data_IF_564397289523
#
_entry.id   IF_564397289523
#
_cell.length_a   1.000
_cell.length_b   1.000
_cell.length_c   1.000
_cell.angle_alpha   90.00
_cell.angle_beta   90.00
_cell.angle_gamma   90.00
#
_symmetry.space_group_name_H-M   'P 1'
#
loop_
_entity.id
_entity.type
_entity.pdbx_description
1 polymer ?
#
# COMPACT_ATOMS: atom_id res chain seq x y z
N UNK A 1 -13.11 22.86 -15.45
CA UNK A 1 -13.02 21.79 -14.54
C UNK A 1 -11.43 21.30 -14.68
N UNK A 2 -10.91 20.99 -13.52
CA UNK A 2 -9.57 21.02 -13.82
C UNK A 2 -9.53 19.60 -13.58
N UNK A 3 -8.67 18.80 -14.99
CA UNK A 3 -8.09 17.61 -15.03
C UNK A 3 -6.92 17.03 -13.98
N UNK A 4 -7.59 16.34 -12.47
CA UNK A 4 -6.29 15.87 -11.90
C UNK A 4 -6.05 14.80 -12.18
N UNK A 5 -6.71 14.12 -13.79
CA UNK A 5 -6.45 12.92 -14.12
C UNK A 5 -5.21 12.12 -14.73
N UNK A 6 -4.35 12.78 -15.25
CA UNK A 6 -3.04 12.36 -16.61
C UNK A 6 -1.84 12.65 -15.27
N UNK A 7 -1.30 13.99 -15.13
CA UNK A 7 -0.21 14.46 -14.34
C UNK A 7 0.11 14.18 -12.80
N UNK A 8 -1.38 13.90 -12.08
CA UNK A 8 -0.58 13.34 -10.72
C UNK A 8 -0.21 11.91 -10.91
N UNK A 9 -1.41 11.10 -12.43
CA UNK A 9 -0.67 9.16 -12.18
C UNK A 9 0.28 8.83 -12.78
N UNK A 10 1.01 10.60 -13.79
CA UNK A 10 2.44 10.06 -14.40
C UNK A 10 3.14 10.10 -13.45
N UNK A 11 3.04 11.46 -12.31
CA UNK A 11 3.79 11.53 -11.31
C UNK A 11 3.65 10.22 -10.15
N UNK A 12 2.59 9.89 -9.55
CA UNK A 12 2.54 8.99 -9.40
C UNK A 12 3.37 7.09 -9.73
N UNK A 13 3.64 6.87 -11.23
CA UNK A 13 4.14 6.34 -11.67
C UNK A 13 5.82 6.60 -12.05
N UNK A 14 6.01 7.62 -12.17
CA UNK A 14 7.35 8.17 -11.81
C UNK A 14 8.06 8.23 -10.77
N UNK A 15 7.59 7.97 -9.68
CA UNK A 15 7.73 8.20 -8.06
C UNK A 15 8.18 6.63 -7.54
N UNK A 16 7.35 6.14 -8.25
CA UNK A 16 7.00 4.36 -8.26
C UNK A 16 7.81 3.85 -8.88
N UNK A 17 8.32 4.04 -10.00
CA UNK A 17 9.63 3.45 -10.80
C UNK A 17 10.83 3.91 -9.97
N UNK A 18 11.24 5.45 -9.60
CA UNK A 18 12.13 5.89 -8.47
C UNK A 18 12.22 4.79 -7.03
N UNK A 19 10.96 5.13 -6.43
CA UNK A 19 10.61 4.08 -5.34
C UNK A 19 11.17 2.74 -5.51
N UNK A 20 11.13 1.59 -6.30
CA UNK A 20 11.24 0.80 -6.75
C UNK A 20 12.76 0.22 -6.90
N UNK A 21 13.31 1.17 -7.91
CA UNK A 21 15.01 1.42 -7.96
C UNK A 21 15.18 1.77 -6.30
N UNK A 22 15.22 2.45 -5.76
CA UNK A 22 15.52 2.59 -4.17
C UNK A 22 15.65 1.38 -3.52
N UNK A 23 14.60 0.89 -3.85
CA UNK A 23 14.39 -0.45 -2.69
C UNK A 23 15.07 -1.68 -2.95
N UNK A 24 15.48 -1.66 -4.36
CA UNK A 24 16.32 -2.44 -4.60
C UNK A 24 17.68 -2.33 -4.16
N UNK A 25 18.27 -1.06 -4.67
CA UNK A 25 19.22 -0.22 -3.64
C UNK A 25 19.76 -0.81 -2.35
N UNK A 26 18.57 -0.45 -2.29
CA UNK A 26 18.61 -1.36 -0.33
C UNK A 26 18.50 -2.16 0.02
N UNK A 27 18.25 -3.48 -0.74
CA UNK A 27 18.45 -4.74 -0.67
C UNK A 27 17.03 -5.26 -0.60
N UNK A 28 15.79 -4.78 -1.10
CA UNK A 28 14.60 -5.03 -0.73
C UNK A 28 14.33 -5.78 -2.13
N UNK A 29 13.58 -7.05 -2.07
CA UNK A 29 13.42 -7.18 -3.13
C UNK A 29 11.61 -7.34 -3.37
N UNK A 30 11.18 -6.93 -4.76
CA UNK A 30 9.81 -6.76 -5.04
C UNK A 30 9.54 -8.34 -5.24
N UNK A 31 7.85 -8.47 -4.66
CA UNK A 31 7.03 -9.14 -4.29
C UNK A 31 5.98 -9.27 -4.61
N UNK A 32 5.29 -10.28 -4.92
CA UNK A 32 4.02 -10.50 -5.51
C UNK A 32 3.41 -11.73 -4.94
N UNK A 33 2.30 -11.53 -4.55
CA UNK A 33 1.43 -12.80 -3.64
C UNK A 33 1.67 -13.80 -4.27
N UNK A 34 1.72 -15.04 -4.47
CA UNK A 34 1.41 -16.68 -5.04
C UNK A 34 0.31 -16.75 -4.87
N UNK A 35 -1.02 -15.97 -5.17
CA UNK A 35 -2.06 -16.41 -5.23
C UNK A 35 -2.60 -16.33 -6.40
N UNK A 36 -3.22 -16.98 -6.83
CA UNK A 36 -4.33 -16.79 -8.09
C UNK A 36 -5.39 -15.22 -7.42
N UNK A 37 -6.18 -14.75 -8.48
CA UNK A 37 -7.12 -13.63 -8.16
C UNK A 37 -8.05 -14.20 -8.09
N UNK A 38 -8.65 -15.62 -8.31
CA UNK A 38 -9.54 -16.61 -7.37
C UNK A 38 -9.39 -16.94 -6.17
N UNK A 39 -8.23 -17.11 -5.77
CA UNK A 39 -7.93 -17.49 -4.02
C UNK A 39 -8.31 -16.20 -3.95
N UNK A 40 -7.68 -15.41 -3.90
CA UNK A 40 -7.68 -13.81 -3.41
C UNK A 40 -8.90 -13.22 -2.96
N UNK A 41 -9.87 -14.08 -3.43
CA UNK A 41 -11.33 -13.27 -3.95
C UNK A 41 -12.28 -14.22 -3.08
N UNK A 42 -11.89 -15.41 -3.00
CA UNK A 42 -12.28 -16.82 -1.89
C UNK A 42 -11.73 -16.07 -0.62
N UNK A 43 -10.35 -15.81 -0.34
CA UNK A 43 -10.29 -14.74 1.11
C UNK A 43 -10.66 -13.81 0.96
N UNK A 44 -10.76 -12.80 0.39
CA UNK A 44 -11.33 -11.53 0.32
C UNK A 44 -13.11 -11.42 1.22
N UNK A 45 -13.60 -12.39 0.46
CA UNK A 45 -14.91 -13.15 0.76
C UNK A 45 -15.42 -13.24 2.06
N UNK A 46 -14.65 -14.35 2.00
CA UNK A 46 -14.17 -14.92 3.71
C UNK A 46 -13.65 -13.74 5.11
N UNK A 47 -12.95 -13.10 4.35
CA UNK A 47 -12.32 -12.17 5.71
C UNK A 47 -12.73 -10.92 5.42
N UNK A 48 -12.84 -10.22 4.33
CA UNK A 48 -13.19 -8.84 4.79
C UNK A 48 -14.47 -8.74 3.84
N UNK A 49 -15.43 -9.69 4.01
CA UNK A 49 -16.89 -9.11 3.03
C UNK A 49 -17.70 -7.67 2.31
N UNK A 50 -17.45 -7.32 3.31
CA UNK A 50 -17.84 -6.04 3.39
C UNK A 50 -17.21 -4.78 2.80
N UNK A 51 -15.75 -5.30 2.56
CA UNK A 51 -14.74 -3.92 1.87
C UNK A 51 -15.12 -4.66 0.31
N UNK A 52 -15.11 -6.24 -0.01
CA UNK A 52 -15.43 -6.70 -0.94
C UNK A 52 -16.32 -6.17 -1.61
N UNK A 53 -17.68 -5.69 -1.38
CA UNK A 53 -19.29 -5.48 -1.16
C UNK A 53 -18.88 -4.46 -1.99
N UNK A 54 -18.24 -3.34 -1.15
CA UNK A 54 -17.72 -1.85 -1.56
C UNK A 54 -17.18 -1.72 -2.93
N UNK A 55 -16.32 -2.68 -2.95
CA UNK A 55 -15.16 -2.30 -4.20
C UNK A 55 -16.36 -2.84 -5.36
N UNK A 56 -16.80 -4.29 -5.22
CA UNK A 56 -17.84 -4.81 -6.65
C UNK A 56 -19.01 -3.40 -6.64
N UNK A 57 -19.62 -2.55 -5.80
CA UNK A 57 -20.48 -1.31 -6.10
C UNK A 57 -19.99 -0.33 -6.79
N UNK A 58 -18.56 -0.14 -6.42
CA UNK A 58 -17.78 1.31 -6.98
C UNK A 58 -17.24 0.88 -8.52
N UNK A 59 -16.62 -0.31 -8.85
CA UNK A 59 -15.69 -0.78 -9.67
C UNK A 59 -17.10 -0.76 -10.77
N UNK A 60 -16.83 -0.87 -11.99
CA UNK A 60 -17.01 -1.15 -13.33
C UNK A 60 -16.87 -2.68 -13.91
N UNK A 61 -15.68 -2.91 -13.49
CA UNK A 61 -14.79 -4.44 -13.80
C UNK A 61 -15.64 -5.27 -13.02
N UNK A 62 -15.26 -6.55 -14.17
CA UNK A 62 -15.54 -7.61 -13.24
C UNK A 62 -13.80 -8.01 -12.49
N UNK A 63 -14.40 -8.13 -11.28
CA UNK A 63 -13.26 -8.61 -10.36
C UNK A 63 -12.21 -9.75 -10.86
N UNK A 64 -13.07 -10.68 -11.21
CA UNK A 64 -12.44 -12.16 -11.47
C UNK A 64 -11.22 -12.07 -12.90
N UNK A 65 -11.43 -10.86 -13.40
CA UNK A 65 -10.77 -10.46 -14.60
C UNK A 65 -9.41 -9.63 -14.45
N UNK A 66 -9.45 -9.22 -13.01
CA UNK A 66 -8.12 -8.18 -12.44
C UNK A 66 -7.16 -9.43 -12.18
N UNK A 67 -5.79 -8.88 -12.64
CA UNK A 67 -4.59 -9.66 -12.40
C UNK A 67 -4.70 -9.61 -10.36
N UNK A 68 -3.60 -10.22 -9.85
CA UNK A 68 -3.72 -10.55 -8.39
C UNK A 68 -3.31 -8.84 -8.02
N UNK A 69 -2.31 -8.24 -8.62
CA UNK A 69 -2.06 -7.06 -8.29
C UNK A 69 -2.50 -5.76 -8.14
N UNK A 70 -3.61 -5.45 -9.67
CA UNK A 70 -4.50 -5.22 -9.93
C UNK A 70 -5.89 -5.29 -8.64
N UNK A 71 -6.25 -6.20 -8.46
CA UNK A 71 -7.49 -6.76 -7.30
C UNK A 71 -6.35 -6.35 -5.82
N UNK A 72 -5.27 -6.10 -5.56
CA UNK A 72 -4.98 -5.47 -4.40
C UNK A 72 -4.84 -4.10 -3.64
N UNK A 73 -4.40 -3.53 -5.44
CA UNK A 73 -4.54 -2.04 -5.48
C UNK A 73 -5.61 -2.03 -5.14
N UNK A 74 -7.20 -2.29 -5.82
CA UNK A 74 -8.39 -1.94 -5.34
C UNK A 74 -8.80 -2.33 -3.89
N UNK A 75 -7.96 -3.35 -3.26
CA UNK A 75 -8.20 -3.67 -2.18
C UNK A 75 -7.76 -2.59 -0.66
N UNK A 76 -6.67 -2.37 -1.03
CA UNK A 76 -5.89 -1.12 -0.86
C UNK A 76 -4.17 -1.22 -0.67
N UNK A 77 -4.30 -1.83 -1.16
CA UNK A 77 -2.01 -2.41 -1.02
C UNK A 77 -1.46 -1.65 -2.63
N UNK A 78 -0.92 -0.53 -2.81
CA UNK A 78 -0.09 -0.26 -3.71
C UNK A 78 1.03 -1.14 -4.21
N UNK A 79 1.93 -1.31 -3.37
CA UNK A 79 2.68 -2.43 -4.06
C UNK A 79 3.37 -3.27 -2.91
N UNK A 80 4.50 -4.04 -3.06
CA UNK A 80 5.08 -4.63 -2.08
C UNK A 80 6.58 -5.34 -2.13
N UNK A 81 6.99 -5.51 -1.00
CA UNK A 81 8.29 -5.78 -1.23
C UNK A 81 8.94 -7.15 0.02
N UNK A 82 9.75 -7.55 -0.22
CA UNK A 82 10.47 -8.52 1.01
C UNK A 82 11.77 -8.07 1.93
N UNK A 83 11.65 -7.80 2.74
CA UNK A 83 13.33 -7.41 3.40
C UNK A 83 13.49 -8.81 4.44
N UNK A 84 14.73 -8.82 4.68
CA UNK A 84 14.60 -9.90 5.78
C UNK A 84 14.12 -10.85 6.12
N UNK A 85 13.36 -11.43 4.80
CA UNK A 85 12.40 -12.67 5.22
C UNK A 85 11.08 -12.03 5.08
N UNK A 86 11.02 -11.10 6.00
CA UNK A 86 10.04 -10.51 5.99
C UNK A 86 8.98 -9.64 4.64
N UNK A 87 7.49 -9.96 4.44
CA UNK A 87 7.15 -9.22 3.46
C UNK A 87 6.22 -7.96 3.63
N UNK A 88 6.36 -6.67 3.31
CA UNK A 88 6.07 -5.08 3.40
C UNK A 88 4.46 -5.17 2.35
N UNK A 89 3.83 -4.54 2.27
CA UNK A 89 2.71 -3.80 2.02
C UNK A 89 2.55 -2.13 2.00
N UNK A 90 2.73 -1.70 1.01
CA UNK A 90 2.62 0.20 1.13
C UNK A 90 1.63 0.47 0.45
N UNK A 91 0.44 1.31 1.22
CA UNK A 91 -0.53 2.34 0.55
C UNK A 91 -0.04 3.92 0.56
N UNK A 92 0.32 4.09 -0.39
CA UNK A 92 1.01 5.56 -0.75
C UNK A 92 -0.92 6.27 -1.50
N UNK A 93 -1.00 7.44 -0.67
CA UNK A 93 -1.89 8.15 -0.17
C UNK A 93 -1.47 9.35 -0.47
N UNK A 94 -2.60 10.24 -1.03
CA UNK A 94 -2.53 11.85 -0.59
C UNK A 94 -3.50 12.34 0.44
N UNK A 95 -3.14 13.38 1.39
CA UNK A 95 -3.97 14.47 2.01
C UNK A 95 -3.87 14.73 3.29
N UNK A 96 -4.89 14.81 4.15
CA UNK A 96 -4.71 15.32 5.43
C UNK A 96 -4.63 14.26 6.31
N UNK A 97 -4.97 14.90 7.25
CA UNK A 97 -4.40 13.96 9.04
C UNK A 97 -5.72 13.26 9.22
N UNK A 98 -6.95 13.36 8.39
CA UNK A 98 -8.41 12.75 8.68
C UNK A 98 -8.03 11.37 7.24
N UNK A 99 -7.56 11.13 6.27
CA UNK A 99 -6.91 10.23 5.53
C UNK A 99 -6.18 8.92 6.02
N UNK A 100 -5.12 9.55 7.00
CA UNK A 100 -4.05 8.61 7.68
C UNK A 100 -5.38 7.91 9.08
N UNK A 101 -5.69 8.44 9.73
CA UNK A 101 -6.56 7.57 10.39
C UNK A 101 -8.09 7.00 9.93
N UNK A 102 -8.28 7.00 8.49
CA UNK A 102 -9.33 6.14 7.73
C UNK A 102 -8.84 5.14 7.32
N UNK A 103 -7.28 5.45 7.03
CA UNK A 103 -6.24 4.50 5.92
C UNK A 103 -5.94 3.12 7.48
N UNK A 104 -5.67 3.56 8.86
CA UNK A 104 -5.10 3.19 9.63
C UNK A 104 -6.81 2.12 10.59
N UNK A 105 -8.13 2.74 9.94
CA UNK A 105 -9.01 2.02 10.67
C UNK A 105 -9.02 0.85 9.30
N UNK A 106 -9.05 1.62 7.79
CA UNK A 106 -9.07 -0.09 6.95
C UNK A 106 -8.03 -1.08 7.38
N UNK A 107 -6.92 -0.89 7.58
CA UNK A 107 -5.91 -1.48 7.44
C UNK A 107 -6.04 -2.38 8.90
N UNK A 108 -7.12 -2.06 9.97
CA UNK A 108 -7.19 -2.78 11.31
C UNK A 108 -8.16 -3.96 10.68
N UNK A 109 -9.10 -3.66 9.66
CA UNK A 109 -10.13 -4.24 9.18
C UNK A 109 -9.55 -5.15 8.01
N UNK A 110 -8.27 -5.05 7.53
CA UNK A 110 -8.16 -6.12 6.81
C UNK A 110 -7.06 -6.95 7.20
N UNK A 111 -6.61 -6.50 8.81
CA UNK A 111 -5.74 -7.78 9.24
C UNK A 111 -5.47 -8.85 9.29
N UNK A 112 -7.31 -9.41 9.56
CA UNK A 112 -6.53 -11.60 8.92
C UNK A 112 -6.64 -11.36 7.79
N UNK A 113 -6.74 -10.97 6.09
CA UNK A 113 -6.50 -11.09 5.33
C UNK A 113 -5.62 -10.78 4.91
N UNK A 114 -5.01 -9.88 5.42
CA UNK A 114 -3.45 -9.13 5.37
C UNK A 114 -2.38 -10.80 5.70
N UNK A 115 -2.69 -11.47 6.85
CA UNK A 115 -2.33 -12.55 7.22
C UNK A 115 -2.46 -13.60 6.35
N UNK A 116 -3.51 -13.51 6.01
CA UNK A 116 -3.40 -14.89 5.20
C UNK A 116 -3.31 -14.79 3.54
N UNK A 117 -2.61 -13.54 3.36
CA UNK A 117 -2.49 -13.95 1.97
C UNK A 117 -0.09 -13.25 2.03
N UNK A 118 -0.33 -13.58 3.30
CA UNK A 118 1.49 -13.46 3.53
C UNK A 118 2.20 -12.03 3.85
N UNK A 119 1.25 -11.29 4.16
CA UNK A 119 1.63 -9.95 4.44
C UNK A 119 2.14 -10.09 5.93
N UNK A 120 3.59 -9.83 6.20
CA UNK A 120 3.61 -9.51 7.50
C UNK A 120 3.11 -7.64 8.13
N UNK A 121 3.82 -6.70 7.21
CA UNK A 121 3.61 -5.61 7.90
C UNK A 121 3.02 -4.91 6.87
N UNK A 122 2.41 -3.67 7.05
CA UNK A 122 2.00 -2.76 6.24
C UNK A 122 2.18 -1.25 6.46
N UNK A 123 3.04 -0.62 5.66
CA UNK A 123 2.81 0.05 5.76
C UNK A 123 2.38 1.43 4.85
N UNK A 124 1.58 3.05 5.50
CA UNK A 124 0.92 3.85 4.71
C UNK A 124 1.98 5.10 4.52
N UNK A 125 2.12 5.67 3.59
CA UNK A 125 2.43 7.06 3.09
C UNK A 125 1.71 7.84 2.82
N UNK A 126 1.60 9.23 3.29
CA UNK A 126 0.86 10.36 2.99
C UNK A 126 1.51 11.28 3.06
N UNK A 127 1.46 11.61 1.30
CA UNK A 127 1.89 12.60 0.53
C UNK A 127 0.98 13.87 0.73
N UNK A 128 1.07 15.20 1.39
CA UNK A 128 -0.04 16.35 1.29
C UNK A 128 0.13 16.54 -0.21
N UNK A 129 0.74 17.02 -0.66
CA UNK A 129 0.97 17.69 -2.61
C UNK A 129 1.66 16.82 -3.50
N UNK A 130 2.69 15.86 -3.07
CA UNK A 130 3.10 14.44 -4.04
C UNK A 130 4.31 15.43 -5.04
N UNK A 131 4.68 16.95 -4.33
CA UNK A 131 5.94 18.15 -4.62
C UNK A 131 7.27 17.19 -4.69
N UNK A 132 7.05 16.10 -3.37
CA UNK A 132 8.49 15.96 -2.49
C UNK A 132 8.62 14.25 -2.38
N UNK A 133 8.28 13.55 -3.79
CA UNK A 133 7.62 12.24 -3.05
C UNK A 133 8.89 11.33 -3.31
N UNK A 134 10.22 11.58 -3.63
CA UNK A 134 11.35 10.25 -4.36
C UNK A 134 12.03 10.30 -3.26
N UNK A 135 12.72 11.85 -2.14
CA UNK A 135 13.29 11.91 -0.89
C UNK A 135 12.73 11.01 0.05
N UNK A 136 11.56 11.36 0.38
CA UNK A 136 10.12 10.93 0.45
C UNK A 136 9.91 9.53 1.09
N UNK A 137 9.83 9.21 0.14
CA UNK A 137 9.88 7.32 -0.35
C UNK A 137 10.96 6.66 -0.26
N UNK A 138 12.03 7.18 -0.17
CA UNK A 138 13.33 6.92 0.31
C UNK A 138 13.32 6.50 2.11
N UNK A 139 12.85 7.42 2.83
CA UNK A 139 12.98 8.07 4.12
C UNK A 139 12.20 6.23 4.55
N UNK A 140 10.75 6.46 3.53
CA UNK A 140 10.31 5.21 4.09
C UNK A 140 10.66 3.74 4.05
N UNK A 141 11.48 3.54 3.06
CA UNK A 141 12.22 2.01 2.70
C UNK A 141 13.80 2.16 3.87
N UNK A 142 14.10 3.59 4.17
CA UNK A 142 14.90 3.54 5.37
C UNK A 142 14.30 2.71 6.49
N UNK A 143 13.21 3.39 7.02
CA UNK A 143 13.25 3.17 8.14
C UNK A 143 12.13 1.86 8.62
N UNK A 144 12.01 1.19 7.05
CA UNK A 144 11.63 -0.36 6.98
C UNK A 144 12.44 -0.79 7.42
N UNK A 145 13.97 -1.11 7.26
CA UNK A 145 14.73 -1.60 6.97
C UNK A 145 15.32 -1.18 8.50
N UNK A 146 15.57 -0.04 8.83
CA UNK A 146 15.73 0.16 10.60
C UNK A 146 14.88 -0.78 11.36
N UNK A 147 13.62 -1.41 10.95
CA UNK A 147 12.68 -2.05 11.88
C UNK A 147 11.78 -1.39 13.03
N UNK A 148 12.36 -0.49 12.37
CA UNK A 148 11.31 0.90 13.32
C UNK A 148 9.63 1.27 12.60
N UNK A 149 9.13 0.05 13.28
CA UNK A 149 7.72 0.34 12.63
C UNK A 149 6.32 -0.04 13.53
N UNK A 150 6.46 1.86 13.86
CA UNK A 150 5.31 1.50 14.70
C UNK A 150 4.30 3.13 14.71
N UNK A 151 3.11 2.99 14.56
CA UNK A 151 2.24 4.34 13.91
C UNK A 151 2.61 5.30 14.84
N UNK A 152 2.98 6.72 13.93
CA UNK A 152 2.84 7.92 13.84
C UNK A 152 2.59 8.49 13.07
N UNK A 153 2.26 10.01 13.61
CA UNK A 153 1.88 11.20 12.76
C UNK A 153 2.83 12.31 13.02
N UNK A 154 2.82 13.11 11.79
CA UNK A 154 3.33 14.55 12.36
C UNK A 154 3.90 15.50 11.21
N UNK A 155 4.04 16.53 11.12
CA UNK A 155 3.49 18.05 10.48
C UNK A 155 4.76 17.81 9.48
N UNK A 156 4.68 18.33 8.59
CA UNK A 156 5.74 19.24 7.63
C UNK A 156 6.75 18.31 6.79
N UNK A 157 6.14 17.37 5.97
CA UNK A 157 7.26 16.75 5.01
C UNK A 157 7.85 15.76 5.16
N UNK A 158 8.08 15.07 6.29
CA UNK A 158 8.38 13.95 6.70
C UNK A 158 8.18 12.34 6.35
N UNK A 159 9.21 11.78 5.69
CA UNK A 159 8.10 10.45 5.27
C UNK A 159 8.90 9.29 7.09
N UNK A 160 7.87 8.31 7.24
CA UNK A 160 8.10 7.04 8.89
C UNK A 160 7.38 6.33 8.44
N UNK A 161 7.81 5.03 8.42
CA UNK A 161 7.41 3.86 8.50
C UNK A 161 6.91 2.60 9.83
N UNK A 162 6.02 1.82 9.86
CA UNK A 162 5.32 1.23 10.55
C UNK A 162 5.00 -0.36 10.73
N UNK A 163 5.09 -0.88 11.64
CA UNK A 163 5.06 -2.36 11.88
C UNK A 163 3.67 -3.05 12.52
N UNK A 164 3.31 -3.72 11.92
CA UNK A 164 2.08 -4.64 12.74
C UNK A 164 3.11 -5.58 13.53
N UNK A 165 2.18 -5.96 15.68
CA UNK A 165 2.68 -6.97 15.86
C UNK A 165 3.65 -6.57 16.98
N UNK A 166 2.95 -6.13 18.53
CA UNK A 166 3.68 -7.21 19.96
C UNK A 166 2.35 -6.95 20.26
#
# INVERSE_FOLDING_TARGET
MVNFTTAAAERLESGFATMLQRAEGLGMESWEPGLSTAELLDLARRFIPARLAKIEGKVEEDLTRLSPAELLDKIGYDTFFRWEGRVYALDLTSGGMSVVANKKRKLRELSVFTSKIGIDNVAVYVDRNFEDSDERLVELLEAIQANALDIRVQRGGETKVFQYWS
#
